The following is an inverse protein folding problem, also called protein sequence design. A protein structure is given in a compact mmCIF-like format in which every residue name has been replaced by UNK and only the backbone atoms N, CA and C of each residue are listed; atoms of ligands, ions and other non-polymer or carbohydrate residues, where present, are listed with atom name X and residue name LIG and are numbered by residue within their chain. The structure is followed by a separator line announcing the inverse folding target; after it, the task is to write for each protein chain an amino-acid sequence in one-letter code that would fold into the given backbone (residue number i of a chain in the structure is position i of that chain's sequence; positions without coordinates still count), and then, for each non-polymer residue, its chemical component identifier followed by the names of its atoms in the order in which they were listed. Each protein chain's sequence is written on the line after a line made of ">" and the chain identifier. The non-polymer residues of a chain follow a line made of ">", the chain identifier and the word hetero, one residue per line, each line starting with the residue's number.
data_IF_691197474615
#
_entry.id   IF_691197474615
#
_cell.length_a   1.000
_cell.length_b   1.000
_cell.length_c   1.000
_cell.angle_alpha   90.00
_cell.angle_beta   90.00
_cell.angle_gamma   90.00
#
_symmetry.space_group_name_H-M   'P 1'
#
loop_
_entity.id
_entity.type
_entity.pdbx_description
1 polymer ?
#
# COMPACT_ATOMS: atom_id res chain seq x y z
N UNK A 1 6.68 -14.66 21.08
CA UNK A 1 6.82 -13.81 21.90
C UNK A 1 5.72 -13.11 23.04
N UNK A 2 6.59 -12.62 23.58
CA UNK A 2 5.70 -12.17 25.12
C UNK A 2 4.74 -10.93 24.67
N UNK A 3 3.53 -10.97 25.60
CA UNK A 3 2.28 -10.02 24.96
C UNK A 3 2.86 -8.96 24.88
N UNK A 4 3.85 -8.74 25.99
CA UNK A 4 4.39 -7.11 26.12
C UNK A 4 5.67 -6.34 25.55
N UNK A 5 5.99 -7.44 25.35
CA UNK A 5 6.93 -7.35 23.83
C UNK A 5 6.67 -6.71 22.68
N UNK A 6 5.36 -7.34 22.16
CA UNK A 6 4.21 -7.28 21.28
C UNK A 6 3.62 -5.79 21.50
N UNK A 7 3.02 -5.41 22.36
CA UNK A 7 2.81 -3.64 22.75
C UNK A 7 3.79 -3.05 22.32
N UNK A 8 5.04 -3.47 23.18
CA UNK A 8 5.97 -2.34 22.87
C UNK A 8 6.46 -1.88 21.55
N UNK A 9 6.62 -3.01 20.34
CA UNK A 9 6.69 -3.11 19.43
C UNK A 9 5.80 -2.34 18.34
N UNK A 10 4.20 -2.10 18.74
CA UNK A 10 3.41 -1.16 18.23
C UNK A 10 3.54 -0.15 18.66
N UNK A 11 3.31 0.11 19.63
CA UNK A 11 4.29 1.21 20.16
C UNK A 11 5.00 2.25 19.71
N UNK A 12 6.03 1.62 19.17
CA UNK A 12 6.92 1.96 18.63
C UNK A 12 7.26 2.55 17.12
N UNK A 13 6.23 1.20 16.48
CA UNK A 13 5.68 1.19 15.27
C UNK A 13 4.61 2.73 15.23
N UNK A 14 3.82 3.05 16.32
CA UNK A 14 3.24 4.54 16.15
C UNK A 14 4.29 5.48 16.54
N UNK A 15 4.84 5.56 17.33
CA UNK A 15 5.82 6.43 17.49
C UNK A 15 6.83 6.98 16.13
N UNK A 16 7.40 6.46 15.72
CA UNK A 16 8.15 6.12 14.98
C UNK A 16 7.50 7.39 13.50
N UNK A 17 6.44 6.65 13.44
CA UNK A 17 5.22 7.34 12.35
C UNK A 17 4.81 8.79 12.56
N UNK A 18 4.88 8.90 14.23
CA UNK A 18 4.01 10.31 14.63
C UNK A 18 5.00 11.22 14.65
N UNK A 19 6.07 10.58 15.38
CA UNK A 19 7.79 11.49 15.29
C UNK A 19 7.81 11.81 13.67
N UNK A 20 7.87 11.17 12.86
CA UNK A 20 7.62 11.38 11.32
C UNK A 20 6.77 12.61 11.22
N UNK A 21 5.48 12.50 11.23
CA UNK A 21 4.72 13.41 10.88
C UNK A 21 5.20 14.76 11.39
N UNK A 22 5.13 14.90 12.77
CA UNK A 22 5.08 16.14 13.60
C UNK A 22 6.27 17.13 13.16
N UNK A 23 7.58 16.16 12.64
CA UNK A 23 8.99 16.90 12.60
C UNK A 23 9.27 17.41 11.64
N UNK A 24 9.56 18.73 11.80
CA UNK A 24 10.05 19.87 10.28
C UNK A 24 11.64 19.75 9.89
N UNK A 25 12.02 18.94 10.99
CA UNK A 25 13.46 18.57 10.91
C UNK A 25 13.93 17.14 10.11
N UNK A 26 14.52 17.29 8.91
CA UNK A 26 15.26 15.86 8.50
C UNK A 26 15.92 15.24 9.23
N UNK A 27 16.85 15.00 10.54
CA UNK A 27 17.34 14.03 10.82
C UNK A 27 16.47 13.94 12.05
N UNK A 28 14.78 14.40 12.62
CA UNK A 28 13.86 13.70 13.78
C UNK A 28 13.10 12.65 12.68
N UNK A 29 12.97 13.80 11.51
CA UNK A 29 12.18 12.66 10.82
C UNK A 29 12.62 11.30 10.00
N UNK A 30 14.27 11.49 10.06
CA UNK A 30 15.23 9.90 9.65
C UNK A 30 14.84 9.19 11.01
N UNK A 31 15.05 9.73 12.06
CA UNK A 31 14.71 8.69 12.99
C UNK A 31 13.79 7.92 13.39
N UNK A 32 12.46 8.88 12.92
CA UNK A 32 11.24 8.37 13.02
C UNK A 32 10.93 6.97 12.17
N UNK A 33 11.59 7.24 11.15
CA UNK A 33 11.84 6.18 9.97
C UNK A 33 12.65 5.17 10.30
N UNK A 34 13.86 5.05 10.96
CA UNK A 34 14.59 4.21 11.89
C UNK A 34 13.77 3.17 12.87
N UNK A 35 13.35 4.23 13.76
CA UNK A 35 12.20 3.22 14.55
C UNK A 35 11.35 2.33 13.79
N UNK A 36 10.63 3.03 12.66
CA UNK A 36 9.79 2.04 12.05
C UNK A 36 10.48 0.53 11.89
N UNK A 37 11.59 1.22 11.01
CA UNK A 37 11.99 -0.43 10.21
C UNK A 37 12.57 -1.10 11.40
N UNK A 38 13.43 -0.60 12.59
CA UNK A 38 13.63 -1.67 13.47
C UNK A 38 12.41 -2.60 14.38
N UNK A 39 11.11 -1.38 14.65
CA UNK A 39 10.10 -1.92 15.39
C UNK A 39 9.89 -3.32 14.87
N UNK A 40 9.28 -2.92 13.50
CA UNK A 40 9.17 -4.60 12.04
C UNK A 40 9.44 -5.32 12.00
N UNK A 41 11.18 -5.55 11.90
CA UNK A 41 11.98 -6.35 11.87
C UNK A 41 11.72 -7.70 12.82
N UNK A 42 11.20 -7.61 14.16
CA UNK A 42 10.75 -8.74 15.19
C UNK A 42 9.59 -8.98 14.78
N UNK A 43 8.56 -8.11 14.43
CA UNK A 43 7.06 -8.65 14.00
C UNK A 43 7.52 -9.52 12.64
N UNK A 44 8.24 -9.03 11.85
CA UNK A 44 8.05 -10.23 10.84
C UNK A 44 8.77 -11.60 10.66
N UNK A 45 9.73 -11.42 11.93
CA UNK A 45 10.49 -13.14 12.39
C UNK A 45 9.42 -13.54 13.99
N UNK A 46 7.71 -12.78 13.73
CA UNK A 46 7.51 -13.80 15.23
C UNK A 46 7.47 -15.29 14.96
N UNK A 47 6.97 -16.01 14.03
CA UNK A 47 7.39 -17.22 14.12
C UNK A 47 8.84 -17.59 12.82
N UNK A 48 9.68 -17.79 13.85
CA UNK A 48 10.88 -18.17 12.90
C UNK A 48 11.21 -19.61 11.85
N UNK A 49 10.85 -19.22 10.34
CA UNK A 49 11.36 -19.88 9.25
C UNK A 49 11.80 -19.52 8.69
N UNK A 50 12.57 -20.40 7.60
CA UNK A 50 13.69 -19.83 6.70
C UNK A 50 12.92 -18.77 5.79
N UNK A 51 12.34 -18.56 5.38
CA UNK A 51 11.06 -18.16 4.62
C UNK A 51 11.32 -16.30 5.34
N UNK A 52 10.79 -16.43 6.54
CA UNK A 52 10.58 -15.51 7.43
C UNK A 52 11.55 -14.55 7.13
N UNK A 53 12.71 -15.21 7.88
CA UNK A 53 14.13 -14.94 8.27
C UNK A 53 14.88 -14.05 6.77
N UNK A 54 14.38 -14.60 5.46
CA UNK A 54 14.88 -14.26 4.61
C UNK A 54 14.48 -13.48 4.29
N UNK A 55 13.14 -12.52 4.26
CA UNK A 55 11.80 -11.62 4.01
C UNK A 55 12.61 -10.46 5.20
N UNK A 56 12.96 -11.21 6.29
CA UNK A 56 13.63 -10.07 7.28
C UNK A 56 14.50 -9.36 6.84
N UNK A 57 15.83 -10.15 6.50
CA UNK A 57 16.78 -9.67 6.14
C UNK A 57 17.01 -8.92 4.61
N UNK A 58 15.97 -9.02 3.43
CA UNK A 58 15.59 -8.53 2.12
C UNK A 58 14.97 -7.19 2.82
N UNK A 59 14.34 -7.02 3.37
CA UNK A 59 13.21 -5.56 3.92
C UNK A 59 14.58 -5.11 4.73
N UNK A 60 15.78 -5.22 5.37
CA UNK A 60 16.22 -4.62 6.37
C UNK A 60 17.41 -4.54 5.30
N UNK A 61 17.87 -5.25 4.28
CA UNK A 61 18.76 -4.32 3.40
C UNK A 61 18.26 -3.47 2.45
N UNK A 62 17.06 -3.53 2.18
CA UNK A 62 16.54 -2.32 1.02
C UNK A 62 16.05 -1.34 1.98
N UNK A 63 15.72 -1.24 3.31
CA UNK A 63 15.20 0.22 4.19
C UNK A 63 16.60 0.74 4.52
N UNK A 64 17.61 -0.08 4.79
CA UNK A 64 19.21 0.23 5.88
C UNK A 64 19.66 0.95 4.67
N UNK A 65 19.70 0.70 3.09
CA UNK A 65 20.41 1.43 2.00
C UNK A 65 19.36 2.69 1.66
N UNK A 66 18.23 2.78 1.85
CA UNK A 66 17.21 3.73 1.46
C UNK A 66 17.14 4.88 2.73
N UNK A 67 17.51 4.31 3.69
CA UNK A 67 17.44 5.32 5.45
C UNK A 67 19.09 6.10 5.03
N UNK A 68 20.17 4.97 4.40
CA UNK A 68 21.25 6.22 4.85
C UNK A 68 21.53 6.94 3.55
N UNK A 69 20.22 5.89 1.85
CA UNK A 69 20.48 7.35 0.85
C UNK A 69 19.92 8.69 1.56
N UNK A 70 18.83 8.57 1.88
CA UNK A 70 17.88 9.70 2.67
C UNK A 70 19.07 10.68 3.43
N UNK A 71 19.43 9.95 4.35
CA UNK A 71 20.59 10.80 5.79
C UNK A 71 21.31 11.43 4.67
N UNK A 72 22.37 10.33 3.52
CA UNK A 72 23.05 11.37 2.62
C UNK A 72 23.00 12.58 1.91
N UNK A 73 21.50 12.49 1.87
CA UNK A 73 20.77 13.57 0.86
C UNK A 73 20.52 14.32 1.62
N UNK A 74 19.70 14.55 3.25
CA UNK A 74 19.63 15.77 3.77
C UNK A 74 21.03 16.26 4.54
N UNK A 75 21.87 15.61 4.48
CA UNK A 75 23.41 15.87 4.65
C UNK A 75 23.80 17.01 3.45
N UNK A 76 23.99 16.30 2.50
CA UNK A 76 24.45 17.25 1.31
C UNK A 76 23.42 18.44 0.95
N UNK A 77 22.15 18.68 1.25
CA UNK A 77 21.13 19.37 1.40
C UNK A 77 21.83 20.66 2.43
N UNK A 78 22.30 20.45 3.93
CA UNK A 78 22.10 21.14 5.18
C UNK A 78 23.92 21.27 4.46
N UNK A 79 24.99 20.65 4.34
CA UNK A 79 26.03 21.48 3.74
C UNK A 79 25.75 22.62 2.91
N UNK A 80 25.23 22.51 1.55
CA UNK A 80 24.66 23.41 0.80
C UNK A 80 24.06 24.70 1.20
N UNK A 81 22.92 24.20 2.16
CA UNK A 81 21.96 25.73 2.24
C UNK A 81 22.34 25.98 3.78
N UNK A 82 22.52 25.16 4.41
CA UNK A 82 23.20 25.75 6.22
C UNK A 82 21.80 25.00 6.79
N UNK A 83 20.39 25.09 6.20
CA UNK A 83 19.38 24.56 6.91
C UNK A 83 18.90 23.17 6.57
N UNK A 84 18.15 22.54 8.02
CA UNK A 84 17.42 21.11 8.29
C UNK A 84 16.20 20.61 7.94
N UNK A 85 15.52 22.04 7.21
CA UNK A 85 14.10 22.07 7.29
C UNK A 85 13.88 21.18 6.35
N UNK A 86 12.58 20.33 6.61
CA UNK A 86 12.21 19.66 5.18
C UNK A 86 11.91 20.08 3.98
N UNK A 87 10.87 21.40 4.33
CA UNK A 87 10.02 22.16 3.29
C UNK A 87 11.08 23.30 2.21
N UNK A 88 12.59 23.35 2.90
CA UNK A 88 13.60 23.78 2.29
C UNK A 88 14.90 23.21 1.51
N UNK A 89 14.11 21.81 0.79
CA UNK A 89 15.36 20.92 0.04
C UNK A 89 15.34 21.83 -1.56
N UNK A 90 16.16 22.66 -1.60
CA UNK A 90 16.30 23.49 -2.83
C UNK A 90 17.11 22.77 -4.23
N UNK A 91 18.09 22.22 -3.76
CA UNK A 91 19.03 22.03 -4.85
C UNK A 91 18.58 20.69 -5.42
N UNK A 92 18.60 20.26 -6.72
CA UNK A 92 18.10 19.16 -7.50
C UNK A 92 19.11 18.08 -7.29
N UNK A 93 20.28 17.83 -7.46
CA UNK A 93 20.97 16.54 -6.91
C UNK A 93 20.39 16.42 -5.04
N UNK A 94 20.43 16.97 -3.78
CA UNK A 94 20.02 16.28 -2.77
C UNK A 94 18.11 15.96 -3.16
N UNK A 95 17.29 17.04 -3.71
CA UNK A 95 16.04 16.61 -3.94
C UNK A 95 15.95 15.30 -4.50
N UNK A 96 16.20 15.00 -5.66
CA UNK A 96 16.70 13.71 -6.60
C UNK A 96 16.96 12.25 -5.49
N UNK A 97 18.06 12.32 -4.64
CA UNK A 97 18.51 11.63 -4.02
C UNK A 97 17.30 10.94 -3.05
N UNK A 98 16.68 12.40 -2.29
CA UNK A 98 15.54 12.46 -1.25
C UNK A 98 14.47 11.54 -1.50
N UNK A 99 14.09 11.38 -2.53
CA UNK A 99 12.88 10.97 -3.44
C UNK A 99 13.06 9.76 -4.25
N UNK A 100 14.68 9.52 -4.50
CA UNK A 100 14.77 8.24 -4.46
C UNK A 100 15.15 7.42 -3.66
N UNK A 101 15.68 7.29 -2.45
CA UNK A 101 15.66 6.72 -1.22
C UNK A 101 14.14 6.60 -0.59
N UNK A 102 12.86 7.68 -0.67
CA UNK A 102 11.65 7.76 0.00
C UNK A 102 10.92 6.82 -1.10
N UNK A 103 10.98 6.21 -2.21
CA UNK A 103 10.07 5.90 -3.26
C UNK A 103 11.06 3.99 -3.21
N UNK A 104 12.47 3.99 -2.82
CA UNK A 104 12.78 2.59 -2.14
C UNK A 104 12.00 2.32 -0.46
N UNK A 105 11.59 3.48 0.25
CA UNK A 105 11.03 3.11 1.34
C UNK A 105 9.57 2.37 1.34
N UNK A 106 8.88 3.32 0.27
CA UNK A 106 7.80 2.69 -0.18
C UNK A 106 7.58 1.39 -1.15
N UNK A 107 8.34 0.94 -1.75
CA UNK A 107 8.49 -0.16 -3.07
C UNK A 107 8.13 0.40 -4.39
N UNK A 108 8.47 1.72 -5.41
CA UNK A 108 8.09 2.17 -6.08
C UNK A 108 9.19 1.89 -7.23
N UNK A 109 8.46 1.21 -8.58
CA UNK A 109 9.02 1.45 -9.56
C UNK A 109 10.02 2.36 -9.95
N UNK A 110 11.73 1.71 -10.36
CA UNK A 110 12.12 0.36 -10.62
C UNK A 110 12.33 -0.10 -9.23
N UNK A 111 12.54 0.78 -8.26
CA UNK A 111 13.38 -0.16 -6.99
C UNK A 111 12.16 -0.87 -5.71
N UNK A 112 10.96 -1.53 -6.37
CA UNK A 112 10.27 -2.32 -5.89
C UNK A 112 10.08 -3.68 -5.73
N UNK A 113 11.25 -4.37 -6.31
CA UNK A 113 11.59 -5.83 -6.15
C UNK A 113 11.49 -6.30 -4.69
N UNK A 114 11.87 -5.76 -4.03
CA UNK A 114 12.31 -6.22 -2.65
C UNK A 114 10.25 -6.66 -1.86
N UNK A 115 9.79 -6.06 -2.43
CA UNK A 115 8.30 -6.06 -2.19
C UNK A 115 7.01 -7.26 -1.93
N UNK A 116 7.71 -7.73 -3.44
CA UNK A 116 6.09 -8.67 -3.59
C UNK A 116 6.93 -10.05 -2.91
N UNK A 117 8.83 -9.99 -2.51
CA UNK A 117 9.19 -11.44 -2.12
C UNK A 117 9.08 -10.91 -0.70
N UNK A 118 9.23 -10.23 0.13
CA UNK A 118 8.51 -9.59 1.39
C UNK A 118 7.47 -10.09 1.82
N UNK A 119 6.58 -9.80 1.14
CA UNK A 119 4.89 -9.73 1.50
C UNK A 119 5.10 -11.34 1.16
N UNK A 120 5.47 -12.04 0.59
CA UNK A 120 5.19 -13.55 0.33
C UNK A 120 5.44 -14.17 1.94
N UNK A 121 6.25 -14.09 1.99
CA UNK A 121 6.95 -14.83 3.58
C UNK A 121 6.37 -15.02 4.27
N UNK A 122 5.56 -12.96 4.55
CA UNK A 122 5.03 -12.47 6.08
C UNK A 122 3.26 -13.20 6.23
N UNK A 123 3.08 -13.20 7.26
CA UNK A 123 2.07 -13.75 7.75
C UNK A 123 0.29 -12.47 7.01
N UNK A 124 -0.07 -12.78 7.22
CA UNK A 124 -1.41 -11.96 6.68
C UNK A 124 -1.49 -10.29 7.34
N UNK A 125 -1.21 -11.09 8.56
CA UNK A 125 -1.32 -9.47 9.89
C UNK A 125 -0.48 -8.47 9.55
N UNK A 126 0.87 -9.18 9.16
CA UNK A 126 2.17 -8.63 9.23
C UNK A 126 2.42 -8.18 7.51
N UNK A 127 1.59 -8.75 6.91
CA UNK A 127 1.66 -7.92 5.23
C UNK A 127 0.76 -7.16 5.00
N UNK A 128 -0.50 -6.70 6.18
CA UNK A 128 -0.92 -5.70 6.52
C UNK A 128 -0.61 -4.53 7.10
N UNK A 129 -0.04 -4.34 7.74
CA UNK A 129 1.33 -3.25 8.65
C UNK A 129 2.14 -2.68 7.39
N UNK A 130 2.77 -3.77 6.47
CA UNK A 130 3.64 -3.14 5.85
C UNK A 130 3.09 -2.80 4.84
N UNK A 131 1.87 -3.18 4.20
CA UNK A 131 0.81 -2.87 2.83
C UNK A 131 0.24 -1.52 3.25
N UNK A 132 0.32 -0.99 4.48
CA UNK A 132 -0.80 -0.02 4.89
C UNK A 132 0.38 1.02 5.99
N UNK A 133 0.73 0.76 6.81
CA UNK A 133 1.36 1.58 7.86
C UNK A 133 2.46 2.42 7.98
N UNK A 134 3.56 1.05 7.12
CA UNK A 134 4.76 1.62 6.40
C UNK A 134 4.69 2.13 5.37
N UNK A 135 4.03 2.70 4.34
CA UNK A 135 3.37 3.64 3.43
C UNK A 135 3.34 5.38 3.80
N UNK A 136 2.97 5.47 5.31
CA UNK A 136 2.56 6.59 5.67
C UNK A 136 3.55 7.77 6.08
N UNK A 137 4.37 7.13 6.65
CA UNK A 137 5.69 8.48 7.07
C UNK A 137 6.18 8.67 5.37
N UNK A 138 6.67 7.90 4.73
CA UNK A 138 7.78 8.17 3.74
C UNK A 138 6.53 8.85 2.58
N UNK A 139 5.13 8.54 2.54
CA UNK A 139 4.43 9.27 1.85
C UNK A 139 4.14 11.50 1.96
N UNK A 140 4.28 10.83 3.29
CA UNK A 140 4.17 11.99 4.22
C UNK A 140 5.20 13.56 3.80
N UNK A 141 6.26 12.74 3.94
CA UNK A 141 7.29 13.39 3.56
C UNK A 141 7.64 13.27 1.97
N UNK A 142 7.20 12.40 1.01
CA UNK A 142 6.75 12.83 0.07
C UNK A 142 6.22 14.20 -0.41
N UNK A 143 5.15 14.37 0.24
CA UNK A 143 4.19 15.51 0.03
C UNK A 143 4.61 16.56 1.02
N UNK A 144 5.54 16.60 1.94
CA UNK A 144 6.45 18.25 1.88
C UNK A 144 7.86 18.38 1.72
N UNK A 145 8.65 17.62 0.37
CA UNK A 145 9.31 17.93 -0.36
C UNK A 145 8.87 19.05 -1.13
N UNK A 146 9.49 19.78 -1.72
CA UNK A 146 9.16 21.01 -2.69
C UNK A 146 8.73 20.30 -4.05
N UNK A 147 8.12 20.52 -4.82
CA UNK A 147 8.11 19.94 -6.34
C UNK A 147 8.94 20.37 -7.07
N UNK A 148 10.58 20.69 -6.81
CA UNK A 148 10.70 21.46 -7.89
C UNK A 148 11.69 20.91 -8.93
N UNK A 149 11.11 18.93 -8.90
CA UNK A 149 11.49 18.17 -10.52
C UNK A 149 10.46 17.25 -10.80
N UNK A 150 8.77 17.81 -10.84
CA UNK A 150 7.88 17.05 -11.34
C UNK A 150 7.69 16.17 -12.06
N UNK A 151 9.25 15.84 -13.16
CA UNK A 151 9.25 14.80 -14.00
C UNK A 151 9.61 13.68 -13.43
N UNK A 152 10.69 13.73 -12.13
CA UNK A 152 10.88 12.47 -11.52
C UNK A 152 9.23 11.73 -10.83
N UNK A 153 8.66 12.42 -10.36
CA UNK A 153 7.74 11.90 -9.70
C UNK A 153 6.51 11.26 -10.53
N UNK A 154 6.15 12.12 -11.55
CA UNK A 154 5.94 11.54 -13.11
C UNK A 154 6.60 10.71 -13.60
N UNK A 155 7.01 10.43 -13.99
CA UNK A 155 8.63 8.50 -14.30
C UNK A 155 8.41 7.77 -13.50
N UNK A 156 8.48 7.99 -12.25
CA UNK A 156 8.02 6.97 -11.26
C UNK A 156 6.62 6.44 -10.70
N UNK A 157 6.17 7.63 -10.62
CA UNK A 157 4.37 7.37 -10.89
C UNK A 157 4.10 6.28 -11.99
N UNK A 158 4.75 6.47 -13.28
CA UNK A 158 4.21 5.75 -14.67
C UNK A 158 4.67 4.30 -14.35
N UNK A 159 5.89 4.64 -14.10
CA UNK A 159 6.99 2.69 -13.82
C UNK A 159 6.09 2.55 -12.82
N UNK A 160 5.77 2.96 -11.90
CA UNK A 160 5.30 1.70 -11.12
C UNK A 160 3.74 1.08 -11.69
N UNK A 161 3.06 2.26 -12.17
CA UNK A 161 1.33 1.13 -12.89
C UNK A 161 1.68 0.42 -13.55
N UNK A 162 2.59 0.79 -14.42
CA UNK A 162 3.24 -0.25 -15.33
C UNK A 162 3.60 -1.68 -14.99
N UNK A 163 4.60 -1.70 -14.10
CA UNK A 163 5.52 -2.69 -13.39
C UNK A 163 4.33 -3.23 -12.54
N UNK A 164 3.40 -2.59 -12.03
CA UNK A 164 1.98 -2.99 -10.55
C UNK A 164 1.11 -3.73 -11.48
N UNK A 165 0.45 -3.42 -12.65
CA UNK A 165 -0.15 -4.40 -13.52
C UNK A 165 0.64 -5.38 -14.30
N UNK A 166 1.77 -5.29 -15.03
CA UNK A 166 2.12 -6.51 -15.57
C UNK A 166 2.75 -7.57 -14.49
N UNK A 167 3.34 -7.32 -13.38
CA UNK A 167 4.00 -7.74 -12.77
C UNK A 167 2.86 -8.73 -11.62
N UNK A 168 1.68 -8.31 -11.37
CA UNK A 168 0.53 -8.94 -11.03
C UNK A 168 -0.24 -9.92 -11.72
N UNK A 169 -0.12 -9.56 -13.13
CA UNK A 169 -0.69 -10.63 -14.10
C UNK A 169 -0.30 -12.44 -13.79
N UNK A 170 0.79 -12.49 -13.34
CA UNK A 170 1.32 -13.98 -13.77
C UNK A 170 1.42 -14.53 -11.86
N UNK A 171 0.83 -13.79 -11.18
CA UNK A 171 0.95 -14.42 -9.50
C UNK A 171 -0.53 -15.01 -9.47
N UNK A 172 -0.05 -16.19 -8.85
CA UNK A 172 -1.45 -17.16 -8.35
C UNK A 172 -1.23 -17.11 -6.45
N UNK A 173 -0.24 -16.75 -5.74
CA UNK A 173 0.18 -16.33 -4.49
C UNK A 173 -0.68 -14.73 -4.21
N UNK A 174 -1.84 -14.68 -3.45
CA UNK A 174 -2.51 -13.66 -3.07
C UNK A 174 -1.79 -12.59 -2.45
N UNK A 175 -0.59 -12.70 -1.64
CA UNK A 175 0.24 -11.93 -1.01
C UNK A 175 1.48 -11.31 -1.90
N UNK A 176 1.76 -11.81 -3.41
CA UNK A 176 2.46 -11.71 -4.28
C UNK A 176 1.51 -10.44 -5.05
N UNK A 177 0.01 -10.81 -5.12
CA UNK A 177 -0.31 -9.82 -6.19
C UNK A 177 -0.95 -8.72 -5.55
N UNK A 178 -1.06 -8.60 -4.10
CA UNK A 178 -1.59 -7.76 -2.93
C UNK A 178 -0.48 -6.60 -2.97
N UNK A 179 1.05 -7.33 -3.19
CA UNK A 179 2.26 -6.62 -3.57
C UNK A 179 2.40 -5.63 -4.54
N UNK A 180 2.26 -6.31 -5.62
CA UNK A 180 1.43 -5.88 -7.14
C UNK A 180 1.00 -4.90 -7.10
N UNK A 181 -0.34 -4.76 -6.43
CA UNK A 181 -1.47 -3.61 -5.90
C UNK A 181 -1.31 -2.89 -5.49
N UNK A 182 -0.46 -2.91 -4.67
CA UNK A 182 0.27 -1.79 -3.23
C UNK A 182 1.26 -0.95 -4.51
N UNK A 183 2.25 -1.46 -5.37
CA UNK A 183 2.62 -1.01 -6.58
C UNK A 183 1.88 0.16 -7.04
N UNK A 184 1.08 -0.45 -8.19
CA UNK A 184 0.16 0.26 -9.13
C UNK A 184 -0.61 1.85 -8.21
N UNK A 185 -1.38 1.52 -6.99
CA UNK A 185 -1.89 2.31 -6.31
C UNK A 185 -0.62 3.54 -5.62
N UNK A 186 0.51 2.74 -5.36
CA UNK A 186 1.26 4.25 -4.72
C UNK A 186 1.92 5.04 -6.51
N UNK A 187 1.71 3.97 -7.61
CA UNK A 187 1.92 4.96 -8.67
C UNK A 187 1.14 5.96 -9.04
N UNK A 188 -0.12 5.29 -8.74
CA UNK A 188 -1.56 6.99 -8.72
C UNK A 188 -1.44 7.78 -7.68
N UNK A 189 -0.73 7.79 -6.38
CA UNK A 189 -0.70 8.46 -5.36
C UNK A 189 0.81 9.34 -5.72
N UNK A 190 1.53 8.55 -6.51
CA UNK A 190 2.81 9.46 -6.75
C UNK A 190 2.83 10.25 -7.75
N UNK A 191 1.99 10.23 -8.96
CA UNK A 191 2.00 10.64 -10.01
C UNK A 191 0.97 11.99 -10.04
N UNK A 192 0.13 12.11 -8.82
CA UNK A 192 -0.83 13.54 -8.58
C UNK A 192 -0.18 14.33 -7.74
N UNK A 193 0.90 13.53 -6.85
CA UNK A 193 1.77 14.17 -5.71
C UNK A 193 2.68 15.35 -6.27
N UNK A 194 2.85 15.49 -7.38
CA UNK A 194 2.87 16.56 -8.31
C UNK A 194 2.47 17.64 -8.77
N UNK A 195 1.20 17.50 -9.12
CA UNK A 195 -0.08 17.94 -9.46
C UNK A 195 -1.54 18.47 -8.34
N UNK A 196 -1.71 17.74 -7.76
CA UNK A 196 -2.49 18.41 -6.78
C UNK A 196 -2.01 17.42 -4.99
N UNK A 197 -1.52 17.90 -4.12
CA UNK A 197 -0.94 16.94 -3.23
C UNK A 197 -2.50 16.84 -2.39
N UNK A 198 -3.41 17.51 -2.48
CA UNK A 198 -4.85 17.06 -1.51
C UNK A 198 -5.14 15.56 -2.34
N UNK A 199 -5.43 15.54 -3.40
CA UNK A 199 -5.80 14.30 -4.08
C UNK A 199 -4.98 12.93 -3.74
N UNK A 200 -3.68 13.17 -4.05
CA UNK A 200 -2.72 11.97 -3.27
C UNK A 200 -3.03 11.22 -1.45
N UNK A 201 -3.68 12.55 -0.89
CA UNK A 201 -4.38 12.49 0.49
C UNK A 201 -5.48 11.46 0.56
N UNK A 202 -6.62 12.05 -0.68
CA UNK A 202 -7.69 10.88 -0.72
C UNK A 202 -7.16 9.52 -1.54
N UNK A 203 -6.40 9.70 -2.10
CA UNK A 203 -6.06 8.10 -2.92
C UNK A 203 -5.16 7.40 -1.69
N UNK A 204 -4.65 8.37 -0.86
CA UNK A 204 -3.76 7.19 0.54
C UNK A 204 -5.32 6.28 1.27
N UNK A 205 -6.29 7.55 1.54
CA UNK A 205 -6.96 6.47 2.27
C UNK A 205 -7.82 6.07 1.86
N UNK A 206 -8.23 6.38 1.00
CA UNK A 206 -9.18 5.24 0.25
C UNK A 206 -8.59 3.99 -0.58
N UNK A 207 -6.95 3.93 -1.01
CA UNK A 207 -6.63 2.65 -0.73
C UNK A 207 -6.24 2.10 0.46
N UNK A 208 -5.91 2.89 2.05
CA UNK A 208 -5.96 2.11 3.34
C UNK A 208 -6.92 1.36 3.76
N UNK A 209 -8.12 2.30 3.36
CA UNK A 209 -9.21 1.73 3.56
C UNK A 209 -10.01 0.29 3.11
N UNK A 210 -9.70 0.10 1.37
CA UNK A 210 -9.92 -0.58 0.56
C UNK A 210 -9.05 -1.97 0.88
N UNK A 211 -7.49 -1.54 1.44
CA UNK A 211 -6.56 -2.65 1.04
C UNK A 211 -6.65 -3.58 3.17
N UNK A 212 -6.63 -2.34 3.64
CA UNK A 212 -7.49 -3.02 5.45
C UNK A 212 -8.39 -3.91 5.37
N UNK A 213 -9.75 -3.72 4.49
CA UNK A 213 -10.84 -4.62 4.46
C UNK A 213 -10.70 -5.92 3.88
N UNK A 214 -10.02 -5.79 2.27
CA UNK A 214 -9.49 -7.10 2.12
C UNK A 214 -8.23 -8.07 2.84
N UNK A 215 -7.35 -7.05 3.31
CA UNK A 215 -6.49 -8.24 4.39
C UNK A 215 -7.21 -8.91 5.46
N UNK A 216 -8.30 -8.54 6.24
CA UNK A 216 -9.25 -8.46 6.66
C UNK A 216 -9.85 -9.78 6.57
N UNK A 217 -10.57 -9.98 5.36
CA UNK A 217 -11.12 -10.78 4.92
C UNK A 217 -10.43 -11.90 4.47
N UNK A 218 -9.36 -11.74 4.03
CA UNK A 218 -8.71 -13.08 3.97
C UNK A 218 -8.23 -13.58 5.03
N UNK A 219 -7.63 -12.83 6.36
CA UNK A 219 -7.23 -13.55 7.64
C UNK A 219 -8.90 -14.25 7.99
N UNK A 220 -9.86 -13.36 7.92
CA UNK A 220 -11.02 -14.32 8.06
C UNK A 220 -10.98 -15.95 7.46
N UNK A 221 -10.67 -15.73 6.43
CA UNK A 221 -10.98 -16.70 5.23
C UNK A 221 -10.09 -17.62 5.61
N UNK A 222 -8.46 -17.68 5.88
CA UNK A 222 -6.81 -17.68 6.33
C UNK A 222 -6.91 -18.69 5.05
N UNK A 223 -6.85 -18.09 4.06
CA UNK A 223 -6.38 -18.26 2.28
C UNK A 223 -5.79 -16.93 2.11
N UNK A 224 -4.69 -18.42 1.62
CA UNK A 224 -3.18 -17.45 1.08
C UNK A 224 -2.83 -17.53 -0.10
N UNK A 225 -3.79 -18.67 -1.34
CA UNK A 225 -3.46 -18.68 -2.82
C UNK A 225 -4.90 -18.79 -3.01
N UNK A 226 -4.95 -18.55 -4.45
CA UNK A 226 -6.49 -18.63 -5.04
C UNK A 226 -7.10 -19.89 -5.12
N UNK A 227 -6.54 -20.86 -5.27
CA UNK A 227 -7.15 -22.47 -5.21
C UNK A 227 -7.42 -22.56 -3.87
N UNK A 228 -7.14 -22.05 -2.55
CA UNK A 228 -7.46 -22.00 -1.18
C UNK A 228 -8.83 -20.94 -1.17
N UNK A 229 -8.96 -20.28 -1.92
CA UNK A 229 -9.83 -19.03 -2.06
C UNK A 229 -11.31 -19.74 -2.55
N UNK A 230 -10.91 -20.32 -3.44
CA UNK A 230 -11.63 -20.87 -4.22
C UNK A 230 -13.33 -21.67 -3.81
N UNK A 231 -12.14 -22.37 -2.77
CA UNK A 231 -13.14 -23.27 -1.87
C UNK A 231 -13.91 -22.73 -0.35
N UNK A 232 -13.43 -21.64 -0.70
CA UNK A 232 -14.10 -20.64 0.78
C UNK A 232 -15.51 -20.82 1.56
N UNK A 233 -16.11 -20.30 -0.07
CA UNK A 233 -17.49 -20.41 -0.69
C UNK A 233 -18.07 -21.30 0.18
N UNK A 234 -18.03 -22.87 0.65
CA UNK A 234 -18.29 -23.57 1.14
C UNK A 234 -18.39 -23.48 2.74
N UNK A 235 -17.44 -22.82 3.05
CA UNK A 235 -17.15 -22.19 4.48
C UNK A 235 -17.30 -20.97 5.44
N UNK A 236 -17.61 -19.77 4.12
CA UNK A 236 -17.84 -18.48 4.96
C UNK A 236 -18.60 -18.06 4.06
N UNK A 237 -20.10 -18.36 3.19
CA UNK A 237 -20.20 -17.68 2.08
C UNK A 237 -20.48 -16.19 1.93
N UNK A 238 -21.55 -15.84 3.04
CA UNK A 238 -21.62 -14.59 3.30
C UNK A 238 -20.05 -13.80 2.79
N UNK A 239 -19.30 -13.68 3.48
CA UNK A 239 -18.21 -13.10 3.52
C UNK A 239 -17.43 -13.34 1.94
N UNK A 240 -17.46 -14.46 1.38
CA UNK A 240 -17.01 -14.96 0.16
C UNK A 240 -18.17 -14.03 -1.15
N UNK A 241 -19.06 -13.62 -0.94
CA UNK A 241 -20.10 -12.78 -1.94
C UNK A 241 -19.46 -11.52 -1.82
N UNK A 242 -19.15 -10.64 -0.46
CA UNK A 242 -18.55 -9.39 -0.44
C UNK A 242 -17.13 -9.40 -0.75
N UNK A 243 -16.76 -10.19 -1.10
CA UNK A 243 -14.71 -10.29 -1.42
C UNK A 243 -14.82 -9.38 -2.73
N UNK A 244 -16.00 -10.27 -3.73
CA UNK A 244 -15.74 -9.46 -5.49
C UNK A 244 -16.09 -7.82 -5.29
N UNK A 245 -16.78 -7.31 -4.45
CA UNK A 245 -17.06 -5.76 -4.37
C UNK A 245 -15.34 -5.21 -3.97
N UNK A 246 -15.18 -5.78 -2.88
CA UNK A 246 -13.93 -4.93 -2.56
C UNK A 246 -12.89 -5.24 -3.39
N UNK A 247 -12.47 -6.63 -4.24
CA UNK A 247 -11.62 -6.56 -5.46
C UNK A 247 -12.08 -5.23 -6.42
N UNK A 248 -13.03 -5.20 -7.01
CA UNK A 248 -13.85 -4.75 -7.87
C UNK A 248 -13.71 -2.63 -7.55
N UNK A 249 -13.74 -3.22 -6.37
CA UNK A 249 -13.34 -1.33 -5.88
C UNK A 249 -11.63 -0.86 -5.65
N UNK A 250 -10.60 -2.20 -5.58
CA UNK A 250 -9.31 -1.95 -5.38
C UNK A 250 -8.90 -1.66 -7.41
N UNK A 251 -9.94 -2.12 -8.39
CA UNK A 251 -10.21 -2.06 -9.80
C UNK A 251 -10.41 -0.62 -10.05
N UNK A 252 -11.04 0.30 -9.26
CA UNK A 252 -11.76 1.16 -9.58
C UNK A 252 -12.59 1.59 -10.46
N UNK A 253 -13.57 0.56 -10.22
CA UNK A 253 -14.80 0.53 -11.38
C UNK A 253 -16.19 1.64 -10.48
N UNK A 254 -16.66 1.94 -11.51
CA UNK A 254 -17.99 2.83 -10.66
C UNK A 254 -19.13 1.56 -10.81
N UNK A 255 -20.30 1.88 -9.72
CA UNK A 255 -19.98 2.62 -8.75
C UNK A 255 -19.24 2.44 -7.41
N UNK A 256 -18.27 1.73 -7.11
CA UNK A 256 -17.47 1.85 -6.28
C UNK A 256 -16.60 2.92 -5.40
N UNK A 257 -16.30 2.97 -4.14
CA UNK A 257 -15.47 4.16 -3.68
C UNK A 257 -13.86 4.10 -3.79
N UNK A 258 -13.13 3.08 -4.79
CA UNK A 258 -12.18 3.19 -5.26
C UNK A 258 -11.88 3.90 -6.56
N UNK A 259 -12.84 3.93 -7.24
CA UNK A 259 -13.38 4.69 -8.66
C UNK A 259 -12.76 6.53 -8.48
N UNK A 260 -13.29 7.08 -7.39
CA UNK A 260 -12.91 8.00 -6.87
C UNK A 260 -11.63 8.80 -7.00
N UNK A 261 -11.11 8.25 -6.85
CA UNK A 261 -9.35 8.65 -6.62
C UNK A 261 -9.01 8.56 -8.20
N UNK A 262 -9.33 7.57 -8.95
CA UNK A 262 -8.61 7.43 -9.69
C UNK A 262 -9.40 8.44 -11.04
N UNK A 263 -10.63 8.64 -11.01
CA UNK A 263 -11.18 9.39 -11.78
C UNK A 263 -10.97 11.05 -11.35
N UNK A 264 -10.87 11.43 -10.12
CA UNK A 264 -10.70 12.85 -9.94
C UNK A 264 -8.85 13.07 -10.64
N UNK A 265 -7.98 12.43 -9.94
CA UNK A 265 -6.27 12.40 -10.34
C UNK A 265 -6.62 12.39 -11.80
N UNK A 266 -7.20 12.10 -13.18
CA UNK A 266 -7.09 11.46 -14.45
C UNK A 266 -8.30 13.15 -14.85
N UNK A 267 -9.35 13.55 -14.28
CA UNK A 267 -9.45 15.05 -14.54
C UNK A 267 -8.39 15.86 -14.82
N UNK A 268 -7.51 15.87 -13.12
CA UNK A 268 -6.28 17.08 -13.19
C UNK A 268 -5.60 16.85 -13.91
N UNK A 269 -5.38 15.61 -14.18
CA UNK A 269 -3.96 15.32 -15.08
C UNK A 269 -4.07 15.52 -16.75
N UNK A 270 -5.72 15.60 -17.19
CA UNK A 270 -6.11 16.15 -18.49
C UNK A 270 -6.48 18.02 -18.11
N UNK A 271 -6.33 18.37 -17.17
CA UNK A 271 -6.86 20.09 -16.85
C UNK A 271 -4.43 20.38 -17.14
N UNK A 272 -4.07 19.64 -16.19
CA UNK A 272 -2.64 19.97 -17.06
C UNK A 272 -2.42 19.93 -18.30
N UNK A 273 -2.86 19.45 -19.26
CA UNK A 273 -2.42 18.92 -20.87
C UNK A 273 -1.30 17.34 -20.94
N UNK A 274 -1.20 16.76 -19.59
CA UNK A 274 -1.05 15.55 -19.02
C UNK A 274 -1.10 14.32 -19.95
N UNK A 275 -2.04 14.47 -21.18
CA UNK A 275 -3.18 13.31 -22.18
C UNK A 275 -3.01 12.49 -21.70
N UNK A 276 -1.09 12.09 -22.97
CA UNK A 276 -0.60 10.96 -22.84
C UNK A 276 0.04 10.42 -21.72
N UNK A 277 0.03 10.86 -20.19
CA UNK A 277 0.66 10.35 -19.05
C UNK A 277 -0.75 9.48 -18.70
N UNK A 278 -1.89 10.26 -18.72
CA UNK A 278 -3.20 9.91 -18.02
C UNK A 278 -3.57 8.63 -19.08
N UNK A 279 -3.52 8.63 -20.44
CA UNK A 279 -4.17 7.40 -21.32
C UNK A 279 -3.38 6.10 -20.61
N UNK A 280 -1.96 6.14 -20.61
CA UNK A 280 -1.02 5.31 -20.57
C UNK A 280 -1.20 5.07 -19.11
N UNK A 281 -1.60 5.59 -18.19
CA UNK A 281 -1.89 4.98 -16.40
C UNK A 281 -3.34 4.60 -16.61
N UNK A 282 -4.29 4.40 -17.32
CA UNK A 282 -5.44 4.10 -17.44
C UNK A 282 -5.14 2.98 -17.95
N UNK A 283 -4.69 2.74 -19.06
CA UNK A 283 -4.64 1.46 -20.25
C UNK A 283 -3.83 0.07 -19.27
N UNK A 284 -2.64 0.76 -18.12
CA UNK A 284 -1.74 -0.04 -17.35
C UNK A 284 -2.94 -0.61 -16.23
N UNK A 285 -3.87 0.50 -15.81
CA UNK A 285 -4.39 0.16 -14.54
C UNK A 285 -5.89 -1.13 -14.92
N UNK A 286 -5.86 -0.93 -16.32
CA UNK A 286 -7.04 -2.33 -17.05
C UNK A 286 -6.06 -3.29 -16.37
N UNK A 287 -4.79 -3.34 -16.66
CA UNK A 287 -4.56 -4.36 -16.46
C UNK A 287 -4.04 -5.17 -15.05
N UNK A 288 -4.26 -4.36 -14.37
CA UNK A 288 -4.35 -4.92 -12.78
C UNK A 288 -5.95 -4.92 -12.81
N UNK A 289 -6.89 -4.31 -13.67
CA UNK A 289 -8.17 -4.83 -13.45
C UNK A 289 -8.60 -6.40 -13.56
N UNK A 290 -7.63 -6.57 -14.52
CA UNK A 290 -7.69 -8.01 -15.06
C UNK A 290 -7.74 -9.39 -13.77
N UNK A 291 -6.47 -9.00 -12.65
CA UNK A 291 -6.24 -10.00 -11.86
C UNK A 291 -6.89 -9.52 -11.06
N UNK A 292 -7.97 -8.97 -10.78
CA UNK A 292 -8.69 -8.61 -9.63
C UNK A 292 -9.71 -9.63 -10.45
N UNK A 293 -10.49 -9.39 -11.89
CA UNK A 293 -11.78 -9.96 -12.09
C UNK A 293 -10.87 -11.56 -11.83
N UNK A 294 -9.70 -12.05 -12.27
CA UNK A 294 -9.98 -13.55 -12.42
C UNK A 294 -10.28 -13.80 -10.72
N UNK A 295 -9.47 -13.18 -9.97
CA UNK A 295 -9.64 -13.38 -8.20
C UNK A 295 -11.13 -13.58 -8.46
N UNK A 296 -12.23 -12.73 -8.52
CA UNK A 296 -13.61 -12.69 -8.80
C UNK A 296 -13.70 -13.96 -9.21
N UNK A 297 -13.49 -14.18 -10.43
CA UNK A 297 -14.11 -15.40 -10.89
C UNK A 297 -14.30 -16.87 -10.21
N UNK A 298 -12.75 -16.74 -9.99
CA UNK A 298 -12.66 -18.31 -9.12
C UNK A 298 -13.02 -18.43 -7.53
N UNK A 299 -13.32 -17.01 -6.98
CA UNK A 299 -13.73 -16.99 -5.57
C UNK A 299 -15.55 -17.40 -5.61
N UNK A 300 -16.03 -16.39 -6.42
CA UNK A 300 -17.43 -16.58 -6.86
C UNK A 300 -18.13 -17.35 -7.60
N UNK A 301 -18.03 -17.34 -8.84
CA UNK A 301 -18.73 -17.09 -10.36
C UNK A 301 -18.63 -19.01 -10.30
N UNK A 302 -17.64 -19.32 -10.06
CA UNK A 302 -17.11 -20.79 -10.20
C UNK A 302 -17.17 -21.57 -9.19
N UNK A 303 -17.34 -22.86 -9.03
CA UNK A 303 -17.61 -23.74 -7.98
C UNK A 303 -16.61 -25.26 -8.36
N UNK A 304 -15.39 -25.19 -7.23
CA UNK A 304 -14.21 -25.77 -7.64
C UNK A 304 -14.64 -27.00 -6.85
N UNK A 305 -14.17 -28.50 -6.91
CA UNK A 305 -14.47 -29.46 -6.29
C UNK A 305 -14.21 -29.41 -4.80
N UNK A 306 -15.07 -29.81 -4.13
CA UNK A 306 -15.21 -29.56 -2.44
C UNK A 306 -14.14 -30.66 -1.91
N UNK A 307 -13.76 -30.64 -0.79
CA UNK A 307 -12.87 -31.49 -0.02
C UNK A 307 -13.71 -32.02 1.08
N UNK A 308 -13.50 -33.50 1.47
CA UNK A 308 -14.07 -33.70 2.14
C UNK A 308 -14.06 -33.26 3.82
N UNK A 309 -12.97 -32.81 4.07
CA UNK A 309 -12.91 -32.51 5.59
C UNK A 309 -13.22 -30.94 5.73
N UNK A 310 -13.68 -30.54 4.50
CA UNK A 310 -14.41 -28.78 4.45
C UNK A 310 -15.88 -29.13 5.14
N UNK A 311 -16.44 -30.52 5.95
CA UNK A 311 -17.84 -29.96 6.58
C UNK A 311 -17.38 -29.46 7.79
N UNK A 312 -16.37 -30.07 8.30
CA UNK A 312 -16.08 -29.61 9.55
C UNK A 312 -16.25 -28.28 10.00
N UNK A 313 -16.00 -27.02 9.50
CA UNK A 313 -16.40 -25.96 10.06
C UNK A 313 -17.41 -25.52 9.94
N UNK A 314 -18.49 -26.44 9.14
CA UNK A 314 -19.86 -26.34 9.25
C UNK A 314 -20.71 -26.69 10.42
N UNK A 315 -19.99 -27.18 11.21
CA UNK A 315 -20.31 -27.52 12.51
C UNK A 315 -19.86 -26.77 13.64
N UNK A 316 -18.73 -25.79 13.34
CA UNK A 316 -18.16 -24.63 14.45
C UNK A 316 -18.33 -24.01 14.12
N UNK A 317 -18.81 -22.77 15.44
CA UNK A 317 -19.53 -21.63 14.95
C UNK A 317 -17.87 -20.94 15.45
N UNK A 318 -17.39 -20.11 14.90
CA UNK A 318 -16.08 -19.27 15.46
C UNK A 318 -16.61 -17.99 15.68
N UNK A 319 -16.12 -18.10 17.15
CA UNK A 319 -16.14 -16.50 18.02
C UNK A 319 -15.21 -15.25 17.09
N UNK A 320 -15.33 -14.86 16.31
CA UNK A 320 -14.51 -13.62 15.36
C UNK A 320 -14.98 -12.66 15.87
N UNK A 321 -14.37 -11.07 16.10
CA UNK A 321 -15.02 -9.67 16.27
C UNK A 321 -14.97 -9.09 14.93
N UNK A 322 -16.40 -9.52 14.05
CA UNK A 322 -16.72 -9.10 13.06
C UNK A 322 -16.83 -7.71 12.70
N UNK A 323 -17.05 -7.07 13.56
CA UNK A 323 -17.29 -5.47 13.55
C UNK A 323 -16.19 -4.40 12.83
N UNK A 324 -15.06 -5.02 12.53
CA UNK A 324 -14.13 -4.00 12.12
C UNK A 324 -13.96 -4.64 10.55
N UNK A 325 -14.22 -5.95 10.21
CA UNK A 325 -14.27 -6.05 8.78
C UNK A 325 -15.61 -5.64 8.57
N UNK A 326 -16.55 -5.92 8.91
CA UNK A 326 -18.16 -4.97 8.23
C UNK A 326 -17.88 -3.61 8.15
N UNK A 327 -17.35 -3.10 8.96
CA UNK A 327 -17.54 -1.92 8.70
C UNK A 327 -15.93 -1.35 7.83
N UNK A 328 -15.60 -1.79 7.89
CA UNK A 328 -14.20 -1.23 6.66
C UNK A 328 -15.11 -1.52 5.32
N UNK A 329 -15.71 -3.04 5.26
CA UNK A 329 -16.69 -3.56 3.94
C UNK A 329 -17.42 -2.79 2.98
N UNK A 330 -18.75 -2.19 4.56
CA UNK A 330 -19.22 -1.34 4.03
C UNK A 330 -18.72 0.40 3.33
N UNK A 331 -17.51 0.56 4.08
CA UNK A 331 -16.91 2.00 3.91
C UNK A 331 -16.73 1.43 1.84
N UNK A 332 -15.92 0.19 2.04
CA UNK A 332 -15.08 0.09 0.65
C UNK A 332 -16.42 0.50 -0.72
N UNK A 333 -17.56 0.12 -0.09
CA UNK A 333 -18.80 -0.10 -1.29
C UNK A 333 -19.51 1.22 -1.48
N UNK A 334 -20.09 1.99 -0.35
CA UNK A 334 -20.72 2.82 -0.32
C UNK A 334 -20.07 4.25 0.25
N UNK A 335 -19.01 4.57 0.10
CA UNK A 335 -18.59 6.19 0.21
C UNK A 335 -18.48 6.61 -0.76
N UNK A 336 -18.52 6.26 -2.50
CA UNK A 336 -18.81 7.45 -3.59
C UNK A 336 -19.28 8.63 -3.36
N UNK A 337 -20.29 8.33 -3.03
CA UNK A 337 -21.45 9.62 -2.95
C UNK A 337 -20.91 10.91 -2.02
N UNK A 338 -20.05 10.36 -1.23
CA UNK A 338 -19.37 11.29 0.13
C UNK A 338 -18.15 11.92 -0.64
N UNK A 339 -18.03 11.41 -1.46
CA UNK A 339 -16.64 12.33 -2.59
C UNK A 339 -16.38 13.88 -2.23
N UNK A 340 -17.79 14.41 -2.83
CA UNK A 340 -17.61 16.00 -2.67
C UNK A 340 -17.41 16.52 -1.00
N UNK A 341 -18.09 15.74 -0.54
CA UNK A 341 -17.54 16.25 0.79
C UNK A 341 -16.31 16.01 1.82
N UNK A 342 -15.57 14.81 1.27
CA UNK A 342 -14.41 14.28 1.14
C UNK A 342 -13.26 15.47 0.73
N UNK A 343 -13.61 15.47 -0.22
CA UNK A 343 -12.60 16.98 -0.85
C UNK A 343 -13.10 18.14 -0.79
N UNK A 344 -14.22 18.77 -0.08
CA UNK A 344 -14.18 20.28 0.53
C UNK A 344 -13.50 20.04 1.76
N UNK A 345 -13.25 18.88 2.91
CA UNK A 345 -12.58 19.10 3.97
C UNK A 345 -10.70 18.55 3.50
N UNK A 346 -10.42 18.30 2.30
CA UNK A 346 -8.97 18.13 2.11
C UNK A 346 -8.93 19.31 1.10
N UNK A 347 -9.51 20.04 0.78
CA UNK A 347 -8.86 21.65 -0.14
C UNK A 347 -8.70 22.84 0.80
N UNK A 348 -9.50 23.03 1.84
CA UNK A 348 -9.73 23.61 3.14
C UNK A 348 -8.63 23.34 3.91
#
# INVERSE_FOLDING_TARGET
>A
MAQTVQTALFFSLGLGTMLTLASNHWLLAWMGIEINTLALIPLMVQNPHPRAVEAATKYFFAQAVASALLLFATLSNSYLTGTWNIPLISHPAPSTLCILALAMKVGLAPLHTWLPEVMQALTLRTALILSTWQKLAPLYLMYQIPLANPDLFLALGLLSIIVGGLGGFNQVQLRKILAYSSIAHLGWMVLVLSISPPLTLLALYTYLLISSSLFLSLMFLRTTHISSLSTAWAKVPALTAILPFILLSLGGLPPLTGFAPKWLIMLEMIKENLILIAVTAILSSLLSLYFYLRIFYTATLTTPPNNPPGTLPWRLQPQYNTLIPALTTTATIALLPLTPTILTYLTW
#
